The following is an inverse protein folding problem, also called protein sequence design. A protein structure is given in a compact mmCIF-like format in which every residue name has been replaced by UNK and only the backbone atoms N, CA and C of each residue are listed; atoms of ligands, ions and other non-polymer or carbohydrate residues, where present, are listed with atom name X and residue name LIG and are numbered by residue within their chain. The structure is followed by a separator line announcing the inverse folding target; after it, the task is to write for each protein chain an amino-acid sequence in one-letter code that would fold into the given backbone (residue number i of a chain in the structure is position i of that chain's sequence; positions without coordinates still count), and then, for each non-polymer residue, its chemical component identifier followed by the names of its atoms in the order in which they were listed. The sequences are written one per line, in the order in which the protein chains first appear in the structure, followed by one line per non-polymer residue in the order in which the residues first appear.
data_IF_541711680445
#
_entry.id   IF_541711680445
#
_cell.length_a   1.000
_cell.length_b   1.000
_cell.length_c   1.000
_cell.angle_alpha   90.00
_cell.angle_beta   90.00
_cell.angle_gamma   90.00
#
_symmetry.space_group_name_H-M   'P 1'
#
loop_
_entity.id
_entity.type
_entity.pdbx_description
1 polymer ?
#
# COMPACT_ATOMS: atom_id res chain seq x y z
N UNK A 1 -15.07 10.54 -8.75
CA UNK A 1 -13.33 10.35 -9.12
C UNK A 1 -12.64 11.08 -8.10
N UNK A 2 -12.63 10.29 -6.76
CA UNK A 2 -11.48 11.03 -5.91
C UNK A 2 -10.32 10.95 -6.64
N UNK A 3 -9.52 11.93 -6.84
CA UNK A 3 -8.27 12.13 -7.09
C UNK A 3 -7.50 11.43 -6.44
N UNK A 4 -6.32 10.29 -6.47
CA UNK A 4 -5.61 9.53 -6.17
C UNK A 4 -4.76 10.82 -5.99
N UNK A 5 -4.81 11.38 -4.78
CA UNK A 5 -3.35 12.71 -4.08
C UNK A 5 -2.35 11.42 -3.01
N UNK A 6 -1.46 12.34 -3.48
CA UNK A 6 -0.15 12.01 -2.78
C UNK A 6 -0.78 11.27 -1.00
N UNK A 7 -1.12 10.25 -0.54
CA UNK A 7 -1.37 10.22 0.48
C UNK A 7 -0.38 9.72 1.97
N UNK A 8 0.13 10.19 2.47
CA UNK A 8 1.10 9.69 3.61
C UNK A 8 0.14 8.45 4.75
N UNK A 9 1.08 7.48 4.64
CA UNK A 9 0.70 6.39 5.39
C UNK A 9 0.87 6.13 6.78
N UNK A 10 0.54 6.72 7.49
CA UNK A 10 1.86 5.96 8.96
C UNK A 10 1.33 5.22 9.72
N UNK A 11 0.05 4.54 9.41
CA UNK A 11 -0.11 3.05 9.71
C UNK A 11 -0.98 2.06 8.87
N UNK A 12 -0.52 1.03 9.66
CA UNK A 12 -1.36 -0.21 8.84
C UNK A 12 -3.22 -0.29 8.36
N UNK A 13 -3.80 0.58 9.17
CA UNK A 13 -4.85 0.58 8.48
C UNK A 13 -5.16 1.66 7.69
N UNK A 14 -4.33 2.95 7.65
CA UNK A 14 -4.73 4.06 7.16
C UNK A 14 -3.92 3.14 5.54
N UNK A 15 -2.78 1.76 5.13
CA UNK A 15 -1.75 1.17 4.00
C UNK A 15 -3.27 0.70 3.97
N UNK A 16 -4.35 -0.07 4.83
CA UNK A 16 -6.03 -0.49 3.94
C UNK A 16 -6.53 -0.06 3.29
N UNK A 17 -6.93 1.13 4.05
CA UNK A 17 -7.79 2.16 3.53
C UNK A 17 -7.32 2.79 2.05
N UNK A 18 -5.98 3.01 2.17
CA UNK A 18 -4.52 3.42 1.10
C UNK A 18 -5.25 2.81 -0.28
N UNK A 19 -4.92 1.44 0.15
CA UNK A 19 -5.36 0.49 -0.91
C UNK A 19 -6.46 -0.22 -1.34
N UNK A 20 -7.56 0.23 -0.19
CA UNK A 20 -8.87 -0.02 -1.16
C UNK A 20 -9.43 1.43 -2.14
N UNK A 21 -8.39 2.80 -2.30
CA UNK A 21 -8.76 3.04 -3.77
C UNK A 21 -7.81 2.91 -4.77
N UNK A 22 -7.59 1.86 -4.59
CA UNK A 22 -5.97 1.39 -5.50
C UNK A 22 -7.31 0.93 -6.82
N UNK A 23 -7.26 1.45 -8.10
CA UNK A 23 -7.85 0.94 -9.32
C UNK A 23 -7.88 -0.83 -9.64
N UNK A 24 -8.74 -1.28 -10.07
CA UNK A 24 -8.66 -2.97 -10.23
C UNK A 24 -7.70 -3.57 -10.91
N UNK A 25 -7.31 -2.87 -12.04
CA UNK A 25 -5.65 -3.08 -12.23
C UNK A 25 -4.27 -3.59 -11.40
N UNK A 26 -4.31 -2.98 -10.60
CA UNK A 26 -3.57 -2.27 -9.14
C UNK A 26 -3.93 -3.62 -8.38
N UNK A 27 -5.07 -4.07 -8.14
CA UNK A 27 -5.50 -4.71 -7.61
C UNK A 27 -5.10 -6.78 -7.21
N UNK A 28 -4.03 -6.71 -7.80
CA UNK A 28 -3.40 -8.02 -8.17
C UNK A 28 -2.96 -9.00 -7.16
N UNK A 29 -2.35 -10.15 -7.31
CA UNK A 29 -1.92 -10.91 -6.07
C UNK A 29 -0.66 -10.25 -5.00
N UNK A 30 -0.28 -9.41 -5.58
CA UNK A 30 0.55 -8.36 -4.62
C UNK A 30 -0.03 -7.73 -4.02
N UNK A 31 -1.30 -6.84 -4.33
CA UNK A 31 -2.33 -6.07 -3.29
C UNK A 31 -2.83 -6.91 -1.84
N UNK A 32 -3.29 -8.39 -2.66
CA UNK A 32 -3.54 -9.03 -1.78
C UNK A 32 -2.53 -9.57 -0.60
N UNK A 33 -1.58 -10.04 -1.10
CA UNK A 33 -0.47 -10.13 -0.12
C UNK A 33 0.05 -9.15 0.95
N UNK A 34 -0.14 -7.54 0.25
CA UNK A 34 0.08 -6.53 1.50
C UNK A 34 -1.34 -6.22 2.18
N UNK A 35 -2.51 -6.33 1.81
CA UNK A 35 -3.83 -6.71 2.37
C UNK A 35 -3.43 -6.95 3.58
N UNK A 36 -3.39 -8.74 3.35
CA UNK A 36 -3.35 -9.58 4.60
C UNK A 36 -1.74 -9.03 5.62
N UNK A 37 -0.66 -8.81 4.98
CA UNK A 37 0.46 -8.41 6.05
C UNK A 37 -0.21 -7.52 6.86
N UNK A 38 -1.18 -5.92 6.02
CA UNK A 38 -1.51 -4.94 6.84
C UNK A 38 -2.30 -5.22 8.40
N UNK A 39 -3.19 -6.59 7.85
CA UNK A 39 -4.20 -6.93 8.85
C UNK A 39 -3.43 -7.58 9.99
N UNK A 40 -2.61 -9.04 9.27
CA UNK A 40 -2.25 -9.41 10.43
C UNK A 40 -0.99 -8.49 11.07
N UNK A 41 -0.45 -7.77 10.69
CA UNK A 41 0.33 -6.37 11.72
C UNK A 41 -0.69 -5.50 12.70
N UNK A 42 -2.05 -5.13 12.40
CA UNK A 42 -3.10 -5.22 13.46
C UNK A 42 -3.11 -6.37 14.30
N UNK A 43 -2.78 -7.54 14.03
CA UNK A 43 -3.63 -8.81 14.79
C UNK A 43 -2.24 -8.79 15.81
N UNK A 44 -1.43 -8.31 15.70
CA UNK A 44 0.35 -8.39 16.30
C UNK A 44 0.95 -9.73 15.56
N UNK A 45 0.34 -10.32 14.47
CA UNK A 45 0.97 -11.55 14.18
C UNK A 45 2.30 -10.79 13.42
N UNK A 46 2.65 -9.55 12.42
CA UNK A 46 3.77 -9.23 12.29
C UNK A 46 3.95 -8.16 12.46
N UNK A 47 5.04 -7.55 12.42
CA UNK A 47 5.37 -6.56 12.46
C UNK A 47 5.11 -5.29 11.61
N UNK A 48 5.09 -3.83 11.77
CA UNK A 48 4.39 -2.78 11.15
C UNK A 48 5.91 -2.83 9.94
N UNK A 49 6.97 -3.05 10.17
CA UNK A 49 7.91 -3.14 9.25
C UNK A 49 7.33 -4.19 8.21
N UNK A 50 7.54 -5.27 8.48
CA UNK A 50 6.88 -6.27 7.03
C UNK A 50 5.76 -5.89 6.39
N UNK A 51 4.84 -5.47 7.16
CA UNK A 51 3.10 -4.76 6.65
C UNK A 51 3.74 -3.89 5.20
N UNK A 52 4.37 -2.69 5.95
CA UNK A 52 5.49 -1.56 5.14
C UNK A 52 5.86 -2.02 3.87
N UNK A 53 6.57 -3.05 4.21
CA UNK A 53 7.62 -3.62 3.06
C UNK A 53 6.43 -4.29 2.04
N UNK A 54 5.50 -4.89 2.64
CA UNK A 54 4.49 -5.90 1.72
C UNK A 54 3.32 -4.98 1.07
N UNK A 55 3.37 -4.02 1.27
CA UNK A 55 2.91 -2.54 0.51
C UNK A 55 3.70 -2.10 -0.17
N UNK A 56 4.53 -1.25 0.03
CA UNK A 56 5.77 -0.98 -0.98
C UNK A 56 6.26 -1.82 -2.04
N UNK A 57 6.17 -3.54 -1.60
CA UNK A 57 5.88 -3.75 -2.88
C UNK A 57 5.18 -3.78 -3.68
N UNK A 58 4.00 -3.95 -3.10
CA UNK A 58 2.67 -4.20 -3.94
C UNK A 58 2.63 -2.72 -5.01
N UNK A 59 2.74 -1.45 -4.07
CA UNK A 59 2.53 -0.08 -5.19
C UNK A 59 3.55 -0.12 -5.57
N UNK A 60 5.09 -0.73 -5.65
CA UNK A 60 5.94 -0.96 -6.70
C UNK A 60 5.02 -1.49 -8.16
N UNK A 61 4.64 -3.06 -7.85
CA UNK A 61 4.24 -3.85 -9.00
C UNK A 61 3.28 -3.36 -9.33
N UNK A 62 2.13 -2.54 -8.56
CA UNK A 62 1.37 -1.85 -9.29
C UNK A 62 1.24 -0.45 -10.10
N UNK A 63 2.92 0.29 -10.05
CA UNK A 63 3.02 1.17 -10.80
C UNK A 63 2.58 2.82 -10.29
N UNK A 64 2.17 2.36 -8.52
CA UNK A 64 1.84 3.31 -8.08
C UNK A 64 2.54 3.90 -6.87
N UNK A 65 4.03 3.81 -7.50
CA UNK A 65 4.64 4.24 -5.99
C UNK A 65 5.06 5.34 -7.24
N UNK A 66 4.63 6.54 -6.70
CA UNK A 66 5.04 8.16 -6.81
C UNK A 66 6.54 7.90 -6.11
N UNK A 67 7.49 7.52 -7.76
CA UNK A 67 8.56 7.83 -7.05
C UNK A 67 8.71 9.50 -7.29
N UNK A 68 8.72 10.32 -6.78
CA UNK A 68 9.04 11.82 -6.90
C UNK A 68 10.05 11.96 -8.13
N UNK A 69 9.29 12.69 -8.99
CA UNK A 69 9.80 13.53 -9.98
C UNK A 69 10.91 13.49 -9.26
N UNK A 70 12.13 13.78 -9.78
CA UNK A 70 13.48 14.55 -9.84
C UNK A 70 12.83 15.40 -11.04
N UNK A 71 12.36 16.69 -10.46
CA UNK A 71 12.28 17.67 -11.12
C UNK A 71 13.68 18.05 -11.53
N UNK A 72 13.97 18.31 -12.96
CA UNK A 72 15.53 18.65 -13.24
C UNK A 72 15.81 19.98 -13.02
#
# INVERSE_FOLDING_TARGET
MQSVGERKVASSWEAIECMQQWPDRARGRSWRAAYRACRDALDGWRTAREARTAFVKAARTAGLLVTGRKST
#
